data_IF_648870984287
#
_entry.id   IF_648870984287
#
_cell.length_a   1.000
_cell.length_b   1.000
_cell.length_c   1.000
_cell.angle_alpha   90.00
_cell.angle_beta   90.00
_cell.angle_gamma   90.00
#
_symmetry.space_group_name_H-M   'P 1'
#
loop_
_entity.id
_entity.type
_entity.pdbx_description
1 polymer ?
#
# COMPACT_ATOMS: atom_id res chain seq x y z
N UNK A 1 -32.31 20.72 85.82
CA UNK A 1 -31.59 21.26 84.78
C UNK A 1 -30.35 20.39 83.77
N UNK A 2 -30.85 20.33 82.20
CA UNK A 2 -29.82 19.92 81.57
C UNK A 2 -30.75 20.14 80.23
N UNK A 3 -30.37 20.79 79.17
CA UNK A 3 -30.87 20.68 77.88
C UNK A 3 -30.04 20.19 76.54
N UNK A 4 -30.91 19.10 76.27
CA UNK A 4 -31.15 18.67 75.12
C UNK A 4 -30.46 19.34 73.54
N UNK A 5 -29.51 20.08 73.21
CA UNK A 5 -29.52 20.58 72.38
C UNK A 5 -29.94 20.16 70.77
N UNK A 6 -30.98 20.50 69.94
CA UNK A 6 -30.89 19.95 68.75
C UNK A 6 -29.78 20.69 67.40
N UNK A 7 -29.28 19.62 66.90
CA UNK A 7 -28.61 20.47 65.76
C UNK A 7 -29.47 20.78 64.74
N UNK A 8 -29.06 22.27 64.46
CA UNK A 8 -29.85 23.12 63.21
C UNK A 8 -29.61 22.97 61.82
N UNK A 9 -30.21 22.67 61.25
CA UNK A 9 -30.48 22.19 59.76
C UNK A 9 -29.58 23.64 59.08
N UNK A 10 -28.11 23.48 58.50
CA UNK A 10 -27.48 24.61 57.29
C UNK A 10 -28.90 24.18 56.21
N UNK A 11 -29.04 25.72 55.68
CA UNK A 11 -29.41 25.73 54.60
C UNK A 11 -28.35 25.57 53.08
N UNK A 12 -28.73 24.61 52.85
CA UNK A 12 -28.13 24.52 51.08
C UNK A 12 -28.60 26.13 50.40
N UNK A 13 -27.61 26.67 50.34
CA UNK A 13 -27.51 28.26 49.31
C UNK A 13 -27.51 27.36 47.91
N UNK A 14 -28.50 27.55 47.52
CA UNK A 14 -28.62 27.83 45.76
C UNK A 14 -27.90 28.22 45.07
N UNK A 15 -26.57 28.36 44.98
CA UNK A 15 -25.28 29.25 44.44
C UNK A 15 -25.60 28.91 43.22
N UNK A 16 -26.41 29.93 42.30
CA UNK A 16 -26.48 29.79 40.97
C UNK A 16 -25.49 30.43 40.04
N UNK A 17 -23.95 30.66 40.54
CA UNK A 17 -22.77 30.48 39.86
C UNK A 17 -22.42 29.30 39.54
N UNK A 18 -22.83 28.07 39.90
CA UNK A 18 -22.25 26.66 39.54
C UNK A 18 -22.85 26.61 38.57
N UNK A 19 -24.42 26.30 38.38
CA UNK A 19 -24.76 26.60 37.02
C UNK A 19 -24.61 27.37 35.96
N UNK A 20 -24.16 28.91 36.11
CA UNK A 20 -23.39 29.41 35.12
C UNK A 20 -22.36 29.35 34.57
N UNK A 21 -21.33 28.51 35.65
CA UNK A 21 -20.04 28.39 35.12
C UNK A 21 -20.32 26.44 34.17
N UNK A 22 -20.98 26.07 34.73
CA UNK A 22 -21.43 24.65 33.62
C UNK A 22 -22.08 25.17 32.62
N UNK A 23 -23.02 25.70 32.15
CA UNK A 23 -23.79 26.27 31.11
C UNK A 23 -22.39 26.71 30.10
N UNK A 24 -21.39 27.91 30.60
CA UNK A 24 -20.60 28.14 30.14
C UNK A 24 -19.15 27.19 29.40
N UNK A 25 -19.20 26.07 30.07
CA UNK A 25 -18.37 25.03 30.27
C UNK A 25 -18.78 24.18 29.03
N UNK A 26 -19.96 23.73 28.75
CA UNK A 26 -20.92 23.46 28.22
C UNK A 26 -20.37 23.88 26.63
N UNK A 27 -21.14 25.01 26.77
CA UNK A 27 -20.77 26.12 25.42
C UNK A 27 -19.84 26.18 24.81
N UNK A 28 -18.71 26.02 25.47
CA UNK A 28 -17.19 26.25 24.70
C UNK A 28 -17.10 25.43 24.53
N UNK A 29 -17.33 23.86 25.24
CA UNK A 29 -16.94 22.64 24.60
C UNK A 29 -17.87 22.47 23.51
N UNK A 30 -19.14 23.04 23.27
CA UNK A 30 -20.23 22.81 22.14
C UNK A 30 -19.33 23.64 21.00
N UNK A 31 -18.66 24.74 21.01
CA UNK A 31 -18.62 25.78 20.46
C UNK A 31 -16.63 25.44 19.83
N UNK A 32 -15.91 24.47 20.65
CA UNK A 32 -14.80 23.77 20.09
C UNK A 32 -15.18 22.91 19.35
N UNK A 33 -15.95 21.51 19.78
CA UNK A 33 -16.61 20.71 18.80
C UNK A 33 -17.02 21.20 17.26
N UNK A 34 -17.78 22.06 17.69
CA UNK A 34 -18.41 22.85 16.22
C UNK A 34 -17.48 23.47 15.33
N UNK A 35 -15.97 24.17 16.18
CA UNK A 35 -15.43 24.82 15.48
C UNK A 35 -14.23 23.67 14.63
N UNK A 36 -13.82 22.58 15.20
CA UNK A 36 -13.12 21.52 15.03
C UNK A 36 -13.87 20.83 13.90
N UNK A 37 -15.65 20.39 13.94
CA UNK A 37 -15.90 19.94 12.91
C UNK A 37 -16.37 20.59 10.92
N UNK A 38 -15.79 22.03 11.50
CA UNK A 38 -15.93 22.87 10.60
C UNK A 38 -14.32 23.25 9.38
N UNK A 39 -13.12 22.22 9.89
CA UNK A 39 -12.35 22.67 9.53
C UNK A 39 -12.48 21.94 7.89
N UNK A 40 -13.06 22.62 7.10
CA UNK A 40 -13.42 22.12 5.41
C UNK A 40 -11.70 21.64 4.83
N UNK A 41 -12.22 20.36 4.33
CA UNK A 41 -10.45 19.96 3.90
C UNK A 41 -9.38 21.26 3.28
N UNK A 42 -8.18 21.74 3.21
CA UNK A 42 -7.90 22.36 2.25
C UNK A 42 -8.28 22.52 0.94
N UNK A 43 -8.59 23.60 0.20
CA UNK A 43 -9.54 23.72 -1.11
C UNK A 43 -8.62 23.06 -2.32
N UNK A 44 -8.98 22.06 -2.62
CA UNK A 44 -8.18 21.14 -3.85
C UNK A 44 -7.62 21.90 -5.19
N UNK A 45 -5.98 22.22 -4.85
CA UNK A 45 -5.50 22.61 -6.23
C UNK A 45 -5.37 21.89 -7.39
N UNK A 46 -6.14 22.03 -8.68
CA UNK A 46 -5.77 20.77 -9.58
C UNK A 46 -4.19 20.75 -9.25
N UNK A 47 -3.61 19.52 -9.51
CA UNK A 47 -2.21 19.64 -9.43
C UNK A 47 -1.93 19.35 -11.02
N UNK A 48 -0.47 20.01 -11.32
CA UNK A 48 0.06 19.66 -12.73
C UNK A 48 -0.15 18.20 -12.99
N UNK A 49 0.06 17.77 -14.09
CA UNK A 49 0.03 16.36 -14.76
C UNK A 49 1.55 15.79 -14.31
N UNK A 50 1.59 14.48 -14.11
CA UNK A 50 2.68 14.29 -13.26
C UNK A 50 4.04 14.11 -14.43
N UNK A 51 5.25 14.79 -14.06
CA UNK A 51 6.34 15.20 -15.08
C UNK A 51 6.95 14.08 -15.47
N UNK A 52 7.05 13.95 -16.68
CA UNK A 52 7.53 12.67 -16.82
C UNK A 52 9.11 12.54 -16.65
N UNK A 53 10.32 12.11 -15.88
CA UNK A 53 11.82 11.69 -15.67
C UNK A 53 12.09 11.98 -17.36
N UNK A 54 13.98 12.50 -17.39
CA UNK A 54 14.77 12.17 -18.46
C UNK A 54 14.43 10.74 -19.22
N UNK A 55 14.54 10.69 -19.85
CA UNK A 55 14.40 9.40 -20.81
C UNK A 55 16.13 8.43 -20.38
N UNK A 56 17.03 9.20 -20.38
CA UNK A 56 18.10 8.83 -20.35
C UNK A 56 18.85 8.81 -18.91
N UNK A 57 17.81 8.72 -17.60
CA UNK A 57 18.54 8.82 -16.60
C UNK A 57 17.33 7.80 -15.95
N UNK A 58 17.74 6.87 -15.07
CA UNK A 58 17.19 5.77 -14.49
C UNK A 58 16.12 6.62 -13.20
N UNK A 59 14.99 6.75 -13.23
CA UNK A 59 14.39 7.11 -12.06
C UNK A 59 14.62 6.41 -10.48
N UNK A 60 14.87 7.29 -9.81
CA UNK A 60 15.00 6.63 -8.19
C UNK A 60 13.50 6.18 -7.72
N UNK A 61 13.27 4.93 -7.29
CA UNK A 61 12.16 4.38 -6.81
C UNK A 61 11.80 5.08 -5.26
N UNK A 62 10.44 5.85 -5.13
CA UNK A 62 10.26 6.77 -4.13
C UNK A 62 10.17 6.09 -2.70
N UNK A 63 10.55 5.80 -1.89
CA UNK A 63 9.89 5.17 -0.30
C UNK A 63 8.43 5.37 0.01
N UNK A 64 8.01 4.52 0.42
CA UNK A 64 6.73 4.11 0.62
C UNK A 64 6.52 5.69 2.31
N UNK A 65 6.81 6.51 2.00
CA UNK A 65 6.11 7.54 3.03
C UNK A 65 4.72 7.84 3.07
N UNK A 66 3.75 7.49 3.87
CA UNK A 66 2.51 7.72 3.82
C UNK A 66 2.44 9.41 4.40
N UNK A 67 1.10 10.07 3.88
CA UNK A 67 0.93 11.74 4.12
C UNK A 67 0.31 11.32 5.48
N UNK A 68 0.25 11.99 6.58
CA UNK A 68 -0.36 12.00 7.57
C UNK A 68 -1.84 12.44 7.39
N UNK A 69 -2.98 11.74 7.55
CA UNK A 69 -4.46 11.66 6.93
C UNK A 69 -4.86 10.60 7.60
N UNK A 70 -6.37 10.49 7.85
CA UNK A 70 -6.89 9.44 8.46
C UNK A 70 -7.78 9.18 6.92
N UNK A 71 -8.01 7.36 7.53
CA UNK A 71 -8.75 6.94 6.42
C UNK A 71 -9.40 7.28 5.32
N UNK A 72 -10.60 8.20 5.72
CA UNK A 72 -11.52 8.79 5.20
C UNK A 72 -11.53 9.80 4.15
N UNK A 73 -10.23 10.49 4.35
CA UNK A 73 -9.39 11.51 3.97
C UNK A 73 -8.90 10.96 2.96
N UNK A 74 -7.80 9.84 2.84
CA UNK A 74 -7.26 9.14 2.31
C UNK A 74 -7.96 9.10 1.09
N UNK A 75 -9.16 7.75 1.14
CA UNK A 75 -10.48 7.63 -0.14
C UNK A 75 -10.98 8.90 -0.53
N UNK A 76 -10.91 9.87 -0.02
CA UNK A 76 -12.23 11.31 -0.91
C UNK A 76 -10.92 11.65 -1.48
N UNK A 77 -9.28 11.87 -1.15
CA UNK A 77 -8.11 12.31 -1.75
C UNK A 77 -7.66 11.22 -3.20
N UNK A 78 -7.76 9.98 -2.90
CA UNK A 78 -7.46 9.15 -4.08
C UNK A 78 -8.51 8.96 -4.46
N UNK A 79 -9.89 8.84 -4.81
CA UNK A 79 -11.08 8.96 -5.78
C UNK A 79 -11.14 10.10 -6.81
N UNK A 80 -10.22 10.94 -6.24
CA UNK A 80 -10.08 12.55 -7.15
C UNK A 80 -9.31 11.98 -8.09
N UNK A 81 -8.35 11.68 -7.82
CA UNK A 81 -6.77 10.98 -8.98
C UNK A 81 -7.52 10.72 -10.21
N UNK A 82 -7.55 10.92 -11.18
CA UNK A 82 -8.09 10.34 -12.66
C UNK A 82 -7.54 9.08 -13.09
N UNK A 83 -8.43 8.22 -13.30
CA UNK A 83 -7.64 7.10 -14.17
C UNK A 83 -6.90 7.26 -15.50
N UNK A 84 -5.91 7.50 -16.12
CA UNK A 84 -5.50 6.88 -17.23
C UNK A 84 -5.84 5.99 -18.01
N UNK A 85 -6.20 6.21 -18.84
CA UNK A 85 -7.04 4.79 -20.11
C UNK A 85 -6.59 5.23 -21.72
N UNK A 86 -5.14 6.18 -21.78
CA UNK A 86 -5.04 6.55 -22.66
C UNK A 86 -3.47 5.93 -22.69
N UNK A 87 -3.16 5.42 -23.90
CA UNK A 87 -1.32 4.96 -24.00
C UNK A 87 -1.21 4.00 -22.88
N UNK A 88 -2.31 3.08 -22.48
CA UNK A 88 -2.13 1.86 -21.80
C UNK A 88 -1.62 0.63 -22.58
N UNK A 89 -0.40 0.25 -22.35
CA UNK A 89 0.29 -1.19 -23.34
C UNK A 89 -0.21 -2.29 -22.29
N UNK A 90 -0.26 -3.10 -22.79
CA UNK A 90 -0.59 -4.19 -22.25
C UNK A 90 1.27 -5.05 -22.08
N UNK A 91 0.70 -5.53 -20.51
CA UNK A 91 2.36 -6.27 -20.41
C UNK A 91 2.70 -7.45 -21.41
N UNK A 92 4.20 -7.47 -21.53
CA UNK A 92 4.33 -8.44 -22.66
C UNK A 92 4.81 -10.31 -21.87
N UNK A 93 4.30 -11.05 -22.71
CA UNK A 93 4.72 -12.68 -21.45
C UNK A 93 5.74 -12.58 -21.06
N UNK A 94 5.88 -12.72 -19.68
CA UNK A 94 7.35 -13.55 -19.23
C UNK A 94 7.21 -14.84 -18.76
N UNK A 95 7.96 -15.38 -19.18
CA UNK A 95 8.49 -16.44 -19.35
C UNK A 95 9.65 -16.51 -18.45
N UNK A 96 10.10 -17.19 -17.31
CA UNK A 96 11.28 -17.47 -16.26
C UNK A 96 12.20 -18.31 -17.09
N UNK A 97 13.30 -18.04 -17.01
CA UNK A 97 14.35 -18.35 -17.61
C UNK A 97 14.72 -19.45 -16.96
N UNK A 98 14.84 -19.51 -15.22
CA UNK A 98 15.54 -20.15 -13.69
C UNK A 98 14.81 -21.87 -14.34
N UNK A 99 15.63 -22.89 -13.97
CA UNK A 99 15.08 -23.74 -13.54
C UNK A 99 15.40 -25.15 -12.05
N UNK A 100 14.90 -25.52 -11.90
CA UNK A 100 15.04 -26.66 -10.72
C UNK A 100 14.55 -25.64 -9.52
N UNK A 101 15.58 -25.72 -8.76
CA UNK A 101 15.24 -24.73 -7.47
C UNK A 101 15.25 -23.24 -7.48
N UNK A 102 16.07 -22.82 -8.90
CA UNK A 102 15.66 -21.15 -8.77
C UNK A 102 14.31 -21.14 -9.57
N UNK A 103 14.18 -21.89 -9.97
CA UNK A 103 12.16 -21.78 -10.48
C UNK A 103 11.42 -21.70 -9.05
N UNK A 104 11.52 -23.00 -8.58
CA UNK A 104 10.76 -22.90 -7.35
C UNK A 104 10.91 -21.89 -5.84
N UNK A 105 12.23 -21.02 -5.99
CA UNK A 105 12.55 -19.99 -4.90
C UNK A 105 11.72 -18.93 -5.91
N UNK A 106 11.82 -18.72 -7.10
CA UNK A 106 10.80 -17.63 -8.28
C UNK A 106 9.22 -17.87 -8.13
N UNK A 107 8.53 -18.85 -7.79
CA UNK A 107 7.81 -19.08 -7.58
C UNK A 107 7.27 -18.83 -5.97
N UNK A 108 8.00 -19.22 -5.18
CA UNK A 108 7.58 -19.09 -3.67
C UNK A 108 7.51 -17.44 -3.07
N UNK A 109 8.63 -16.64 -3.72
CA UNK A 109 8.92 -15.14 -3.69
C UNK A 109 7.50 -14.81 -4.32
N UNK A 110 7.28 -14.90 -5.59
CA UNK A 110 6.21 -14.77 -6.07
C UNK A 110 5.08 -14.71 -6.02
N UNK A 111 4.30 -16.06 -5.15
CA UNK A 111 3.34 -16.58 -4.50
C UNK A 111 3.19 -15.44 -3.01
N UNK A 112 4.34 -15.82 -2.23
CA UNK A 112 4.52 -14.73 -1.07
C UNK A 112 3.98 -13.21 -1.40
N UNK A 113 4.78 -12.45 -1.80
CA UNK A 113 3.91 -11.14 -2.78
C UNK A 113 2.52 -11.58 -2.78
N UNK A 114 2.20 -11.92 -3.71
CA UNK A 114 0.65 -12.49 -4.12
C UNK A 114 -0.31 -12.53 -2.87
N UNK A 115 -0.08 -13.76 -1.84
CA UNK A 115 -1.09 -13.83 -0.75
C UNK A 115 -0.79 -13.13 0.30
N UNK A 116 0.59 -12.35 0.32
CA UNK A 116 0.50 -11.18 1.68
C UNK A 116 -0.04 -10.14 1.06
N UNK A 117 -0.12 -9.80 -0.06
CA UNK A 117 -0.23 -8.48 0.00
C UNK A 117 -1.98 -8.39 -0.37
N UNK A 118 -2.63 -9.64 -1.35
CA UNK A 118 -3.89 -9.84 -2.14
C UNK A 118 -4.64 -10.75 -0.95
N UNK A 119 -4.08 -11.48 -0.25
CA UNK A 119 -4.71 -12.81 0.44
C UNK A 119 -5.25 -14.13 -0.65
N UNK A 120 -6.09 -14.42 -0.49
CA UNK A 120 -6.78 -15.75 -0.84
C UNK A 120 -7.64 -14.88 -2.22
N UNK A 121 -7.52 -13.91 -3.03
CA UNK A 121 -8.45 -13.90 -4.09
C UNK A 121 -7.21 -13.59 -5.55
N UNK A 122 -8.07 -14.80 -6.43
CA UNK A 122 -7.14 -14.46 -7.18
C UNK A 122 -6.48 -13.21 -8.12
N UNK A 123 -7.69 -12.49 -8.21
CA UNK A 123 -7.57 -10.95 -9.30
C UNK A 123 -6.51 -10.03 -8.81
N UNK A 124 -6.73 -9.74 -7.00
CA UNK A 124 -5.41 -9.35 -6.69
C UNK A 124 -3.94 -10.00 -6.73
N UNK A 125 -4.09 -11.04 -6.71
CA UNK A 125 -2.46 -11.68 -6.67
C UNK A 125 -2.19 -11.96 -7.93
N UNK A 126 -3.05 -11.96 -8.69
CA UNK A 126 -2.44 -11.86 -10.45
C UNK A 126 -2.51 -10.26 -10.84
N UNK A 127 -3.17 -9.35 -9.97
CA UNK A 127 -2.72 -7.78 -9.85
C UNK A 127 -0.57 -7.58 -9.20
N UNK A 128 -0.56 -7.81 -8.05
CA UNK A 128 0.35 -8.19 -7.45
C UNK A 128 1.63 -8.52 -7.89
N UNK A 129 1.28 -9.84 -8.81
CA UNK A 129 2.25 -10.88 -9.31
C UNK A 129 2.70 -9.65 -10.49
N UNK A 130 1.91 -9.19 -11.46
CA UNK A 130 2.42 -8.47 -12.48
C UNK A 130 3.17 -6.76 -12.30
N UNK A 131 2.67 -6.56 -11.11
CA UNK A 131 3.78 -5.63 -10.68
C UNK A 131 5.28 -6.23 -10.57
N UNK A 132 4.95 -7.20 -9.31
CA UNK A 132 6.85 -7.78 -9.54
C UNK A 132 7.41 -8.07 -10.45
N UNK A 133 6.27 -8.72 -11.59
CA UNK A 133 7.61 -8.73 -12.66
C UNK A 133 7.64 -7.78 -13.72
N UNK A 134 6.81 -6.88 -13.34
CA UNK A 134 7.24 -5.50 -14.37
C UNK A 134 8.30 -4.68 -13.73
N UNK A 135 8.19 -5.05 -12.48
CA UNK A 135 9.49 -4.12 -11.53
C UNK A 135 10.47 -5.04 -12.20
N UNK A 136 10.51 -6.69 -12.10
CA UNK A 136 12.37 -7.08 -11.94
C UNK A 136 12.31 -6.84 -13.82
N UNK A 137 11.49 -6.61 -14.90
CA UNK A 137 11.86 -5.89 -15.55
C UNK A 137 12.11 -4.73 -16.09
N UNK A 138 12.12 -3.55 -15.50
CA UNK A 138 12.02 -2.35 -15.52
C UNK A 138 13.56 -1.82 -14.62
N UNK A 139 14.80 -1.17 -15.15
CA UNK A 139 15.69 -1.27 -14.54
C UNK A 139 15.84 -0.59 -13.78
N UNK A 140 14.96 0.47 -12.69
CA UNK A 140 15.04 1.11 -11.44
C UNK A 140 14.94 0.10 -10.80
N UNK A 141 14.54 -1.12 -10.80
CA UNK A 141 14.33 -2.48 -9.32
C UNK A 141 15.45 -3.52 -9.63
N UNK A 142 15.31 -4.02 -8.78
CA UNK A 142 16.10 -5.37 -8.71
C UNK A 142 16.08 -6.71 -10.26
N UNK A 143 16.74 -7.49 -10.14
CA UNK A 143 16.94 -7.94 -11.46
C UNK A 143 16.25 -9.86 -11.30
N UNK A 144 15.94 -10.10 -10.35
CA UNK A 144 15.17 -11.32 -9.62
C UNK A 144 13.88 -11.02 -9.13
N UNK A 145 12.76 -11.89 -9.39
CA UNK A 145 11.56 -12.14 -8.29
C UNK A 145 11.97 -11.77 -7.36
N UNK A 146 12.76 -12.95 -6.48
CA UNK A 146 13.21 -12.28 -4.37
C UNK A 146 13.85 -11.45 -4.73
N UNK A 147 14.13 -10.71 -5.29
CA UNK A 147 15.03 -9.54 -5.23
C UNK A 147 14.08 -8.65 -5.03
N UNK A 148 13.30 -8.30 -6.09
CA UNK A 148 12.13 -7.52 -5.95
C UNK A 148 11.29 -7.46 -4.66
N UNK A 149 10.73 -8.63 -4.64
CA UNK A 149 9.99 -9.06 -3.17
C UNK A 149 10.81 -8.50 -2.01
N UNK A 150 11.89 -9.08 -1.84
CA UNK A 150 12.36 -8.44 -0.71
C UNK A 150 13.22 -7.09 -0.59
N UNK A 151 12.74 -6.51 -1.90
CA UNK A 151 13.89 -5.42 -1.99
C UNK A 151 13.83 -4.26 -0.71
N UNK A 152 15.05 -4.12 0.01
CA UNK A 152 14.71 -3.42 1.29
C UNK A 152 14.53 -4.19 2.35
N UNK A 153 14.08 -5.09 2.69
CA UNK A 153 13.94 -6.01 3.76
C UNK A 153 15.15 -6.16 4.97
N UNK A 154 16.31 -5.50 4.54
CA UNK A 154 17.33 -5.63 5.43
C UNK A 154 18.02 -3.88 5.49
N UNK A 155 16.87 -3.27 5.39
CA UNK A 155 17.29 -1.68 5.57
C UNK A 155 15.95 -0.67 6.58
N UNK A 156 16.75 0.23 6.97
CA UNK A 156 16.06 0.71 8.46
C UNK A 156 14.89 1.60 7.90
N UNK A 157 15.09 1.79 6.81
CA UNK A 157 14.16 3.32 5.91
C UNK A 157 12.76 2.64 5.49
N UNK A 158 12.96 1.27 5.66
CA UNK A 158 11.31 0.76 5.49
C UNK A 158 11.55 -0.44 4.22
N UNK A 159 10.58 -1.02 3.87
CA UNK A 159 10.28 -2.28 2.97
C UNK A 159 9.48 -1.91 1.81
N UNK A 160 9.69 -2.44 0.81
CA UNK A 160 9.23 -1.97 -0.61
C UNK A 160 7.48 -2.93 -0.30
N UNK A 161 7.86 -4.11 0.16
CA UNK A 161 6.46 -4.44 0.67
C UNK A 161 6.57 -5.08 2.08
N UNK A 162 5.21 -4.76 2.48
CA UNK A 162 5.32 -4.72 4.05
C UNK A 162 5.65 -6.12 4.83
N UNK A 163 4.83 -6.75 4.32
CA UNK A 163 4.89 -8.13 5.12
C UNK A 163 6.31 -8.65 5.33
N UNK A 164 7.39 -8.00 4.15
CA UNK A 164 8.38 -8.69 4.78
C UNK A 164 9.39 -8.12 6.24
N UNK A 165 8.86 -7.45 6.59
CA UNK A 165 9.29 -6.58 7.85
C UNK A 165 8.47 -6.17 9.09
N UNK A 166 6.82 -6.87 8.83
CA UNK A 166 5.96 -6.28 9.93
C UNK A 166 5.65 -7.81 10.22
N UNK A 167 6.94 -9.12 10.34
CA UNK A 167 6.23 -9.78 10.97
C UNK A 167 5.22 -10.78 10.62
N UNK A 168 5.04 -10.54 9.20
CA UNK A 168 3.65 -11.52 8.40
C UNK A 168 4.29 -12.33 8.21
N UNK A 169 5.42 -12.78 7.87
CA UNK A 169 5.97 -14.20 7.87
C UNK A 169 5.51 -15.06 8.80
N UNK A 170 5.80 -15.12 9.78
CA UNK A 170 5.62 -15.74 11.26
C UNK A 170 4.21 -16.01 11.29
N UNK A 171 3.18 -15.51 10.61
CA UNK A 171 1.79 -16.05 10.99
C UNK A 171 1.35 -17.17 10.08
N UNK A 172 0.73 -17.86 10.52
CA UNK A 172 0.40 -19.29 9.70
C UNK A 172 -0.92 -18.76 8.79
N UNK A 173 -0.16 -18.84 7.48
CA UNK A 173 -0.85 -18.75 5.96
C UNK A 173 -1.34 -20.16 5.87
N UNK A 174 -2.99 -20.76 5.89
CA UNK A 174 -3.41 -22.20 5.12
C UNK A 174 -2.68 -22.82 4.15
N UNK A 175 -2.75 -23.83 4.39
CA UNK A 175 -2.14 -24.61 3.06
C UNK A 175 -2.54 -24.64 2.05
N UNK A 176 -3.91 -24.38 1.55
CA UNK A 176 -4.71 -24.72 0.36
C UNK A 176 -4.53 -23.57 -0.24
N UNK A 177 -4.74 -22.02 0.50
CA UNK A 177 -4.29 -20.77 -0.07
C UNK A 177 -2.89 -20.77 -0.06
N UNK A 178 -2.19 -21.07 0.35
CA UNK A 178 -0.30 -21.15 -0.11
C UNK A 178 -0.43 -22.06 -1.42
N UNK A 179 -0.87 -23.11 -1.50
CA UNK A 179 -0.92 -23.87 -2.92
C UNK A 179 -1.28 -23.29 -4.11
N UNK A 180 -2.71 -22.32 -3.90
CA UNK A 180 -3.53 -21.89 -4.68
C UNK A 180 -2.67 -20.40 -5.32
N UNK A 181 -1.88 -20.08 -4.49
CA UNK A 181 -0.68 -18.67 -4.44
C UNK A 181 0.28 -19.78 -5.37
N UNK A 182 1.04 -20.54 -5.51
CA UNK A 182 1.86 -21.12 -5.56
C UNK A 182 1.21 -21.27 -7.02
N UNK A 183 -0.02 -21.76 -7.47
CA UNK A 183 -0.42 -22.43 -8.83
C UNK A 183 -0.48 -20.87 -9.65
N UNK A 184 -0.78 -19.73 -9.27
CA UNK A 184 -1.04 -18.43 -10.12
C UNK A 184 0.38 -17.75 -9.98
N UNK A 185 1.21 -18.03 -8.88
CA UNK A 185 3.27 -17.89 -9.93
C UNK A 185 3.41 -18.47 -10.81
N UNK A 186 3.27 -19.83 -10.63
CA UNK A 186 3.72 -20.37 -11.70
C UNK A 186 3.06 -20.15 -13.22
N UNK A 187 1.85 -19.79 -13.00
CA UNK A 187 0.95 -19.71 -14.40
C UNK A 187 1.53 -18.51 -14.88
N UNK A 188 2.00 -17.53 -13.94
CA UNK A 188 2.64 -16.18 -14.48
C UNK A 188 3.84 -16.14 -14.61
N UNK A 189 5.00 -16.97 -14.23
CA UNK A 189 6.11 -17.37 -14.60
C UNK A 189 6.08 -18.41 -15.85
N UNK A 190 4.61 -18.55 -16.32
CA UNK A 190 5.20 -19.16 -17.67
C UNK A 190 4.49 -18.52 -18.96
N UNK A 191 4.30 -17.08 -18.66
CA UNK A 191 3.76 -16.76 -19.76
C UNK A 191 2.44 -15.38 -19.37
N UNK A 192 1.98 -15.98 -17.88
CA UNK A 192 0.34 -15.60 -18.40
C UNK A 192 0.65 -13.97 -18.06
N UNK A 193 -0.59 -12.99 -18.54
CA UNK A 193 -0.45 -12.14 -17.91
C UNK A 193 -1.58 -11.30 -17.34
N UNK A 194 -1.32 -10.18 -16.62
CA UNK A 194 -2.92 -9.47 -16.42
C UNK A 194 -2.92 -8.26 -16.87
N UNK A 195 -3.32 -8.08 -17.86
CA UNK A 195 -3.61 -6.71 -18.76
C UNK A 195 -4.14 -5.82 -18.27
N UNK A 196 -5.18 -6.30 -17.22
CA UNK A 196 -6.23 -4.84 -16.03
C UNK A 196 -4.97 -4.13 -15.08
N UNK A 197 -3.65 -4.43 -15.12
CA UNK A 197 -3.31 -3.53 -14.57
C UNK A 197 -1.66 -3.28 -14.99
N UNK A 198 -1.61 -3.29 -16.79
CA UNK A 198 -0.45 -2.60 -17.82
C UNK A 198 0.73 -2.56 -17.74
N UNK A 199 1.15 -1.72 -17.17
CA UNK A 199 3.14 -1.74 -16.80
C UNK A 199 2.56 -0.78 -15.25
N UNK A 200 1.76 -1.01 -14.48
CA UNK A 200 1.93 -0.87 -13.64
C UNK A 200 3.50 -1.36 -12.58
N UNK A 201 4.10 -0.21 -11.91
CA UNK A 201 4.96 -0.32 -11.03
C UNK A 201 5.12 -0.27 -9.07
N UNK A 202 3.89 0.67 -9.14
CA UNK A 202 3.64 0.91 -7.75
C UNK A 202 2.36 0.51 -7.55
N UNK A 203 1.40 0.37 -6.28
CA UNK A 203 0.41 0.31 -5.61
C UNK A 203 0.16 0.49 -4.32
N UNK A 204 -0.86 1.08 -3.95
CA UNK A 204 -1.37 1.40 -2.64
C UNK A 204 -3.18 0.67 -2.66
N UNK A 205 -3.51 0.95 -1.58
CA UNK A 205 -5.03 0.71 -0.84
C UNK A 205 -5.39 2.18 -1.03
N UNK A 206 -6.42 1.93 -1.19
CA UNK A 206 -7.78 3.47 -1.34
C UNK A 206 -7.21 4.17 -0.11
N UNK A 207 -7.25 3.31 1.11
CA UNK A 207 -7.54 4.00 2.72
C UNK A 207 -5.75 5.21 3.02
N UNK A 208 -4.76 4.71 2.12
CA UNK A 208 -3.64 5.17 2.50
C UNK A 208 -3.41 5.86 1.26
N UNK A 209 -2.28 7.23 1.63
CA UNK A 209 -1.68 8.16 0.34
C UNK A 209 -0.44 8.00 0.54
N UNK A 210 0.17 7.44 0.00
CA UNK A 210 1.97 7.38 -0.32
C UNK A 210 1.99 9.27 -1.02
N UNK A 211 3.39 10.22 -0.48
CA UNK A 211 3.40 11.18 -1.38
C UNK A 211 4.10 10.97 -2.95
N UNK A 212 4.56 9.56 -3.23
CA UNK A 212 4.79 9.46 -4.58
C UNK A 212 3.39 9.01 -5.44
N UNK A 213 2.45 8.30 -4.54
CA UNK A 213 1.21 8.38 -6.06
C UNK A 213 0.59 10.13 -6.24
N UNK A 214 0.95 11.32 -6.55
CA UNK A 214 1.02 12.30 -6.69
C UNK A 214 2.03 12.55 -8.36
N UNK A 215 2.97 12.17 -8.23
CA UNK A 215 4.16 11.82 -8.73
C UNK A 215 4.02 11.14 -10.13
N UNK A 216 2.94 9.95 -10.54
CA UNK A 216 2.66 8.80 -10.53
C UNK A 216 1.31 9.08 -11.32
N UNK A 217 1.00 8.09 -12.81
CA UNK A 217 -0.06 8.10 -13.35
C UNK A 217 -0.79 6.64 -12.78
N UNK A 218 -2.13 7.06 -12.51
CA UNK A 218 -3.14 5.89 -11.85
C UNK A 218 -3.83 5.30 -13.21
N UNK A 219 -3.58 3.83 -12.98
CA UNK A 219 -3.97 3.27 -14.00
C UNK A 219 -4.82 2.11 -14.40
N UNK A 220 -5.10 1.65 -12.97
CA UNK A 220 -5.96 0.93 -13.01
C UNK A 220 -6.55 0.63 -11.68
N UNK A 221 -7.92 0.27 -10.96
CA UNK A 221 -8.47 0.12 -10.03
C UNK A 221 -8.91 -1.55 -9.46
N UNK A 222 -8.57 -2.45 -8.95
CA UNK A 222 -8.82 -3.81 -8.55
C UNK A 222 -8.96 -3.78 -6.80
N UNK A 223 -10.20 -3.94 -7.20
CA UNK A 223 -11.24 -4.07 -5.59
C UNK A 223 -10.76 -2.60 -4.68
N UNK A 224 -9.71 -2.62 -3.81
CA UNK A 224 -9.42 -1.79 -3.13
C UNK A 224 -7.99 -0.93 -3.57
N UNK A 225 -7.36 -1.93 -4.09
CA UNK A 225 -6.16 -1.44 -4.87
C UNK A 225 -6.11 -0.52 -6.26
N UNK A 226 -5.20 0.57 -5.61
CA UNK A 226 -4.90 1.56 -6.92
C UNK A 226 -3.48 1.64 -7.56
N UNK A 227 -3.44 0.79 -8.80
CA UNK A 227 -1.92 0.89 -9.43
C UNK A 227 -1.72 2.03 -10.29
N UNK A 228 -0.64 2.25 -9.95
CA UNK A 228 0.24 3.36 -11.30
C UNK A 228 1.21 3.05 -11.69
N UNK A 229 1.75 3.74 -13.02
CA UNK A 229 3.15 3.50 -13.65
C UNK A 229 3.89 5.18 -14.00
N UNK A 230 4.92 4.70 -14.16
CA UNK A 230 5.58 5.95 -14.72
C UNK A 230 4.90 6.85 -15.33
N UNK A 231 5.46 8.44 -15.27
CA UNK A 231 4.79 9.36 -16.66
C UNK A 231 5.76 8.80 -17.80
N UNK A 232 5.79 8.97 -19.09
CA UNK A 232 6.65 9.64 -19.94
C UNK A 232 7.31 7.88 -20.56
N UNK A 233 8.20 8.12 -21.14
CA UNK A 233 9.22 6.90 -21.72
C UNK A 233 9.11 5.65 -20.60
N UNK A 234 9.58 5.61 -19.44
CA UNK A 234 9.36 5.16 -17.89
C UNK A 234 8.36 4.25 -17.94
N UNK A 235 7.04 4.75 -18.11
CA UNK A 235 5.95 4.12 -18.91
C UNK A 235 5.60 3.01 -19.54
N UNK A 236 6.11 3.16 -20.29
CA UNK A 236 5.84 2.63 -21.85
C UNK A 236 6.65 1.10 -22.06
N UNK A 237 6.34 0.22 -23.15
CA UNK A 237 6.63 -0.77 -23.13
C UNK A 237 7.97 -1.00 -23.40
N UNK A 238 9.07 0.30 -23.84
CA UNK A 238 10.34 0.64 -24.21
C UNK A 238 11.46 0.54 -22.94
N UNK A 239 10.72 0.76 -21.39
CA UNK A 239 11.30 0.89 -20.37
C UNK A 239 11.24 -0.85 -19.63
N UNK A 240 10.67 -1.75 -20.06
CA UNK A 240 10.00 -3.34 -19.84
C UNK A 240 10.71 -4.25 -20.42
N UNK A 241 12.49 -3.86 -20.99
CA UNK A 241 13.01 -4.93 -21.66
C UNK A 241 13.95 -4.84 -20.82
N UNK A 242 14.37 -5.00 -19.51
CA UNK A 242 15.55 -5.72 -19.03
C UNK A 242 15.60 -6.67 -18.61
N UNK A 243 16.12 -7.66 -19.22
CA UNK A 243 16.57 -9.34 -18.33
C UNK A 243 16.55 -9.24 -17.10
N UNK A 244 15.56 -10.09 -16.74
CA UNK A 244 15.52 -10.55 -15.38
C UNK A 244 16.43 -12.09 -15.32
N UNK A 245 17.13 -12.23 -14.29
CA UNK A 245 17.76 -13.02 -13.53
C UNK A 245 17.50 -14.70 -14.29
N UNK A 246 17.70 -15.87 -14.43
CA UNK A 246 17.55 -17.01 -13.90
C UNK A 246 18.02 -17.62 -12.64
N UNK A 247 18.26 -16.56 -12.03
CA UNK A 247 18.93 -17.25 -10.66
C UNK A 247 18.02 -16.22 -9.81
N UNK A 248 17.68 -16.84 -8.58
CA UNK A 248 17.30 -16.85 -7.41
C UNK A 248 18.27 -16.94 -5.94
N UNK A 249 18.56 -15.88 -5.01
CA UNK A 249 18.93 -15.83 -4.08
C UNK A 249 17.98 -16.54 -2.75
N UNK A 250 18.60 -17.42 -2.12
CA UNK A 250 18.00 -17.96 -0.90
C UNK A 250 17.43 -16.99 0.21
N UNK A 251 16.24 -16.83 0.16
CA UNK A 251 15.82 -15.89 0.94
C UNK A 251 15.17 -16.95 2.39
N UNK A 252 16.18 -16.26 3.51
CA UNK A 252 16.10 -17.19 4.96
C UNK A 252 14.84 -16.34 5.96
N UNK A 253 14.35 -15.28 4.90
CA UNK A 253 12.56 -14.89 5.69
C UNK A 253 11.49 -16.08 5.20
N UNK A 254 11.86 -16.51 4.24
CA UNK A 254 10.66 -17.21 3.25
C UNK A 254 11.06 -18.70 3.91
N UNK A 255 12.08 -19.00 4.83
CA UNK A 255 12.45 -20.51 4.53
C UNK A 255 11.00 -21.57 5.45
N UNK A 256 10.60 -21.33 6.08
CA UNK A 256 9.36 -22.15 6.55
C UNK A 256 7.94 -22.37 5.30
N UNK A 257 8.11 -21.52 4.38
CA UNK A 257 7.32 -21.37 3.19
C UNK A 257 7.73 -21.95 1.60
N UNK A 258 9.07 -21.43 1.63
CA UNK A 258 10.34 -21.98 0.45
C UNK A 258 11.41 -22.84 1.35
N UNK A 259 11.25 -24.14 1.58
CA UNK A 259 12.38 -24.47 2.06
C UNK A 259 13.24 -25.18 1.49
N UNK A 260 13.68 -24.72 0.41
CA UNK A 260 14.20 -24.76 -0.88
C UNK A 260 15.16 -23.50 -1.42
#
# INVERSE_FOLDING_TARGET
MDARERPQAVPLRRDGTGWLFLSLAVAAIVAVLHASSRTEPPPFKPRPHPVAPPADTVPDVPPMELAPMTEVDARAANARIPLVTRGLAAPRPFVYAGTGEARARARDCLAAAMIYEAGDDAKGQRAVGQVVINRARHPAFPKSICGVVFQGSERATGCQFTFTCDGALDRRTPAEAWARAQANADVMLSGATYPKVGLATHYHTDWVRPYWSDSLEKIAVIDTHLFFRWPGYWGTPGAFRGAVSGSEDAVAQLAALSPL
#
